data_IF_994081314795
#
_entry.id   IF_994081314795
#
_cell.length_a   1.000
_cell.length_b   1.000
_cell.length_c   1.000
_cell.angle_alpha   90.00
_cell.angle_beta   90.00
_cell.angle_gamma   90.00
#
_symmetry.space_group_name_H-M   'P 1'
#
loop_
_entity.id
_entity.type
_entity.pdbx_description
1 polymer ?
#
# COMPACT_ATOMS: atom_id res chain seq x y z
N UNK A 1 32.38 -52.59 26.06
CA UNK A 1 32.83 -51.06 26.02
C UNK A 1 32.36 -50.32 25.44
N UNK A 2 31.73 -49.72 26.25
CA UNK A 2 30.34 -48.72 25.65
C UNK A 2 31.01 -47.41 25.09
N UNK A 3 31.00 -46.73 24.09
CA UNK A 3 31.48 -45.31 23.63
C UNK A 3 31.01 -44.47 24.56
N UNK A 4 30.88 -43.80 24.63
CA UNK A 4 31.35 -41.65 25.77
C UNK A 4 30.19 -41.40 25.03
N UNK A 5 28.68 -40.54 25.78
CA UNK A 5 27.96 -40.17 24.63
C UNK A 5 28.47 -38.58 24.96
N UNK A 6 29.45 -37.54 24.76
CA UNK A 6 29.56 -36.29 24.77
C UNK A 6 30.63 -36.07 23.80
N UNK A 7 29.66 -35.54 22.70
CA UNK A 7 30.22 -34.41 21.90
C UNK A 7 29.34 -33.56 20.68
N UNK A 8 28.14 -33.39 21.38
CA UNK A 8 27.35 -32.67 20.81
C UNK A 8 27.88 -31.08 20.56
N UNK A 9 28.35 -30.97 19.30
CA UNK A 9 29.28 -30.17 18.82
C UNK A 9 27.63 -28.74 18.96
N UNK A 10 28.16 -27.97 19.80
CA UNK A 10 26.98 -27.04 19.08
C UNK A 10 27.58 -26.05 18.55
N UNK A 11 26.07 -26.24 16.81
CA UNK A 11 26.28 -25.72 15.97
C UNK A 11 26.09 -24.04 16.22
N UNK A 12 27.50 -23.17 16.28
CA UNK A 12 27.36 -21.72 16.17
C UNK A 12 26.11 -21.34 15.36
N UNK A 13 25.70 -20.37 16.27
CA UNK A 13 24.72 -19.68 15.19
C UNK A 13 25.40 -18.66 13.93
N UNK A 14 25.20 -19.55 12.46
CA UNK A 14 25.98 -19.37 11.73
C UNK A 14 25.15 -17.54 11.17
N UNK A 15 26.02 -16.86 11.10
CA UNK A 15 26.01 -15.43 10.41
C UNK A 15 25.17 -14.73 10.53
N UNK A 16 25.33 -13.22 10.95
CA UNK A 16 24.56 -12.07 11.24
C UNK A 16 24.31 -12.03 9.40
N UNK A 17 22.70 -12.02 9.62
CA UNK A 17 21.90 -11.94 8.74
C UNK A 17 22.02 -10.49 7.94
N UNK A 18 23.18 -10.17 7.26
CA UNK A 18 23.37 -8.64 6.54
C UNK A 18 21.99 -8.00 6.48
N UNK A 19 20.96 -6.96 7.53
CA UNK A 19 20.22 -6.41 7.42
C UNK A 19 20.21 -5.52 5.82
N UNK A 20 19.34 -5.75 4.98
CA UNK A 20 19.08 -5.18 3.32
C UNK A 20 18.68 -4.23 3.30
N UNK A 21 19.37 -2.90 3.24
CA UNK A 21 18.53 -1.76 3.07
C UNK A 21 17.43 -1.85 1.75
N UNK A 22 16.91 -1.79 2.00
CA UNK A 22 15.38 -1.71 1.07
C UNK A 22 15.06 -0.15 1.05
N UNK A 23 15.22 0.30 1.72
CA UNK A 23 14.82 2.53 1.27
C UNK A 23 15.45 2.88 0.25
N UNK A 24 14.40 3.73 -0.18
CA UNK A 24 14.17 4.38 -1.67
C UNK A 24 13.66 6.06 -1.02
N UNK A 25 14.20 6.97 -1.99
CA UNK A 25 14.53 7.79 -2.28
C UNK A 25 13.71 8.31 -3.11
N UNK A 26 12.77 9.56 -3.18
CA UNK A 26 11.89 9.93 -4.38
C UNK A 26 11.75 11.24 -3.90
N UNK A 27 12.65 12.14 -4.39
CA UNK A 27 13.08 13.70 -4.05
C UNK A 27 12.95 13.64 -2.84
N UNK A 28 12.13 14.25 -1.99
CA UNK A 28 12.31 14.62 -0.57
C UNK A 28 11.12 13.69 0.14
N UNK A 29 10.81 12.54 -0.73
CA UNK A 29 10.00 11.29 0.76
C UNK A 29 10.86 10.32 0.08
N UNK A 30 11.40 9.67 1.58
CA UNK A 30 12.20 8.39 1.67
C UNK A 30 11.13 7.23 2.41
N UNK A 31 11.34 5.89 1.35
CA UNK A 31 9.78 5.37 1.55
C UNK A 31 11.07 4.13 2.43
N UNK A 32 10.67 3.42 3.18
CA UNK A 32 11.04 2.25 3.58
C UNK A 32 11.87 0.51 3.25
N UNK A 33 11.18 0.87 1.59
CA UNK A 33 11.08 0.14 0.75
C UNK A 33 10.18 0.38 -0.61
N UNK A 34 10.29 0.04 -1.62
CA UNK A 34 9.78 0.56 -3.30
C UNK A 34 8.65 0.24 -3.26
N UNK A 35 7.84 -0.88 -2.66
CA UNK A 35 6.38 -1.44 -2.85
C UNK A 35 5.67 -0.29 -2.69
N UNK A 36 4.99 0.25 -3.10
CA UNK A 36 3.60 0.95 -3.19
C UNK A 36 2.73 0.60 -3.60
N UNK A 37 1.64 0.70 -2.93
CA UNK A 37 0.29 0.36 -3.92
C UNK A 37 -0.63 1.53 -4.58
N UNK A 38 -0.99 1.02 -5.23
CA UNK A 38 -2.09 2.57 -6.46
C UNK A 38 -3.27 2.51 -5.79
N UNK A 39 -3.61 3.95 -6.27
CA UNK A 39 -5.14 4.38 -5.96
C UNK A 39 -6.38 3.76 -6.79
N UNK A 40 -6.12 2.65 -8.04
CA UNK A 40 -7.29 2.27 -8.55
C UNK A 40 -7.50 1.05 -8.10
N UNK A 41 -6.45 0.60 -7.50
CA UNK A 41 -6.55 -1.01 -7.47
C UNK A 41 -6.83 -1.00 -5.30
N UNK A 42 -6.39 -0.26 -4.81
CA UNK A 42 -6.41 -0.25 -3.29
C UNK A 42 -7.07 0.60 -2.21
N UNK A 43 -8.22 0.96 -3.25
CA UNK A 43 -8.88 2.16 -2.09
C UNK A 43 -8.56 2.81 -1.02
N UNK A 44 -9.39 3.14 -0.02
CA UNK A 44 -9.15 3.64 0.98
C UNK A 44 -8.14 2.82 1.95
N UNK A 45 -7.38 1.34 1.39
CA UNK A 45 -6.64 0.69 2.11
C UNK A 45 -7.25 -0.52 2.96
N UNK A 46 -8.39 0.16 4.04
CA UNK A 46 -9.16 -0.03 5.01
C UNK A 46 -9.82 -1.84 4.64
N UNK A 47 -10.09 -2.01 3.31
CA UNK A 47 -10.26 -3.45 2.41
C UNK A 47 -9.53 -4.38 2.16
N UNK A 48 -8.54 -3.45 2.21
CA UNK A 48 -7.46 -4.55 2.92
C UNK A 48 -6.53 -5.25 3.36
N UNK A 49 -7.04 -4.60 4.66
CA UNK A 49 -6.26 -5.10 6.21
C UNK A 49 -6.52 -6.34 6.61
N UNK A 50 -7.56 -6.65 5.83
CA UNK A 50 -7.22 -8.20 6.41
C UNK A 50 -6.84 -9.47 5.49
N UNK A 51 -5.86 -8.55 4.15
CA UNK A 51 -5.16 -9.55 3.39
C UNK A 51 -3.84 -8.92 3.14
N UNK A 52 -3.58 -7.72 3.54
CA UNK A 52 -2.28 -7.37 3.19
C UNK A 52 -1.83 -6.66 4.92
N UNK A 53 -0.54 -6.82 5.23
CA UNK A 53 0.00 -5.88 6.48
C UNK A 53 0.80 -4.42 5.83
N UNK A 54 -0.18 -3.31 6.12
CA UNK A 54 -0.16 -2.50 5.36
C UNK A 54 1.37 -1.75 6.09
N UNK A 55 1.49 -1.92 6.80
CA UNK A 55 2.99 -1.56 8.09
C UNK A 55 4.07 -2.04 6.75
N UNK A 56 3.52 -3.57 6.39
CA UNK A 56 4.71 -3.79 5.37
C UNK A 56 4.96 -2.94 4.31
N UNK A 57 3.80 -1.68 3.83
CA UNK A 57 4.23 -1.13 2.45
C UNK A 57 5.21 0.16 2.38
N UNK A 58 5.87 0.24 1.26
CA UNK A 58 6.67 1.40 1.59
C UNK A 58 5.76 2.49 1.22
N UNK A 59 5.03 2.71 0.75
CA UNK A 59 3.88 3.62 0.56
C UNK A 59 2.33 3.24 0.29
N UNK A 60 0.95 3.88 0.31
CA UNK A 60 -0.01 3.55 -0.23
C UNK A 60 -0.63 4.73 -0.45
N UNK A 61 -1.06 4.72 -1.70
CA UNK A 61 -1.93 5.48 -2.42
C UNK A 61 -3.14 5.42 -2.62
N UNK A 62 -3.55 5.87 -1.45
CA UNK A 62 -5.61 6.27 -1.42
C UNK A 62 -6.00 6.43 -2.55
N UNK A 63 -7.37 6.66 -2.93
CA UNK A 63 -8.52 6.74 -3.81
C UNK A 63 -8.30 8.21 -4.03
N UNK A 64 -7.75 8.54 -5.51
CA UNK A 64 -7.75 9.98 -6.02
C UNK A 64 -9.15 10.81 -5.33
N UNK A 65 -8.58 12.26 -4.81
CA UNK A 65 -9.59 13.30 -4.58
C UNK A 65 -9.77 14.32 -5.22
N UNK A 66 -10.86 14.62 -5.06
CA UNK A 66 -11.82 15.55 -5.44
C UNK A 66 -12.38 16.78 -4.96
N UNK A 67 -11.69 17.76 -4.90
CA UNK A 67 -12.73 19.05 -3.89
C UNK A 67 -13.86 18.54 -3.33
N UNK A 68 -15.36 18.39 -3.94
CA UNK A 68 -16.48 18.12 -4.10
C UNK A 68 -16.25 16.24 -4.13
N UNK A 69 -17.34 15.43 -3.94
CA UNK A 69 -17.55 13.94 -4.01
C UNK A 69 -18.00 13.56 -5.65
N UNK A 70 -17.75 12.62 -6.09
CA UNK A 70 -18.02 12.38 -7.48
C UNK A 70 -18.67 10.69 -7.29
N UNK A 71 -19.62 10.42 -7.56
CA UNK A 71 -20.03 8.94 -7.48
C UNK A 71 -19.50 8.12 -8.76
N UNK A 72 -18.94 8.79 -9.78
CA UNK A 72 -18.28 8.31 -10.86
C UNK A 72 -19.18 8.18 -11.96
N UNK A 73 -18.71 7.20 -12.58
CA UNK A 73 -19.82 6.81 -13.88
C UNK A 73 -20.56 5.60 -13.79
N UNK A 74 -21.96 5.91 -14.44
CA UNK A 74 -22.44 4.68 -14.02
C UNK A 74 -22.41 3.32 -14.85
N UNK A 75 -22.78 2.34 -13.87
CA UNK A 75 -22.57 0.71 -14.73
C UNK A 75 -22.91 0.30 -15.76
N UNK A 76 -22.17 0.13 -16.62
CA UNK A 76 -21.17 -1.02 -16.24
C UNK A 76 -19.72 -0.30 -16.44
N UNK A 77 -18.82 -0.14 -15.47
CA UNK A 77 -17.75 0.43 -15.22
C UNK A 77 -16.50 -0.31 -15.91
N UNK A 78 -16.38 -1.36 -15.73
CA UNK A 78 -15.26 -2.06 -16.25
C UNK A 78 -15.95 -3.01 -17.38
N UNK A 79 -15.18 -3.76 -18.11
CA UNK A 79 -15.53 -4.44 -19.29
C UNK A 79 -14.23 -5.56 -19.16
N UNK A 80 -14.01 -6.79 -19.35
CA UNK A 80 -13.06 -7.86 -20.30
C UNK A 80 -12.79 -7.27 -21.34
N UNK A 81 -11.57 -7.88 -21.46
CA UNK A 81 -11.49 -8.04 -23.20
C UNK A 81 -10.14 -9.04 -23.54
N UNK A 82 -9.64 -9.73 -24.62
CA UNK A 82 -9.28 -10.22 -24.76
C UNK A 82 -7.70 -10.48 -24.40
N UNK A 83 -7.03 -9.11 -23.73
CA UNK A 83 -5.54 -9.47 -22.79
C UNK A 83 -5.38 -7.94 -21.91
N UNK A 84 -6.82 -8.14 -21.17
CA UNK A 84 -7.16 -7.12 -20.07
C UNK A 84 -8.39 -6.51 -19.51
N UNK A 85 -7.99 -5.25 -18.75
CA UNK A 85 -9.67 -4.99 -18.44
C UNK A 85 -9.90 -3.43 -18.65
N UNK A 86 -10.62 -3.28 -19.66
CA UNK A 86 -11.00 -1.54 -19.83
C UNK A 86 -11.70 -1.27 -18.20
N UNK A 87 -11.78 0.20 -18.07
CA UNK A 87 -12.72 0.80 -17.17
C UNK A 87 -12.97 2.35 -17.38
N UNK A 88 -14.08 2.89 -16.92
CA UNK A 88 -14.13 3.93 -17.05
C UNK A 88 -14.67 4.49 -15.88
N UNK A 89 -14.32 4.38 -14.55
CA UNK A 89 -14.70 4.64 -13.13
C UNK A 89 -15.13 6.01 -12.85
N UNK A 90 -14.70 6.79 -13.38
CA UNK A 90 -14.97 8.37 -13.67
C UNK A 90 -14.60 8.92 -12.33
N UNK A 91 -13.63 8.68 -11.47
CA UNK A 91 -12.90 8.94 -10.17
C UNK A 91 -14.31 9.01 -8.84
N UNK A 92 -14.50 7.86 -8.82
CA UNK A 92 -15.46 8.17 -8.11
C UNK A 92 -14.67 8.42 -6.32
N UNK A 93 -15.30 9.24 -5.93
CA UNK A 93 -14.51 9.67 -4.31
C UNK A 93 -15.64 10.43 -3.69
N UNK A 94 -15.24 10.12 -2.34
CA UNK A 94 -16.36 11.04 -1.54
C UNK A 94 -15.78 12.49 -1.18
N UNK A 95 -15.11 13.18 -1.87
CA UNK A 95 -14.32 14.35 -1.62
C UNK A 95 -13.26 14.39 -0.47
N UNK A 96 -12.64 15.55 -0.78
CA UNK A 96 -11.27 16.69 0.52
C UNK A 96 -12.50 16.60 1.84
N UNK A 97 -13.05 16.55 1.68
CA UNK A 97 -13.87 16.91 3.71
C UNK A 97 -14.15 15.17 4.33
N UNK A 98 -15.26 15.14 3.09
CA UNK A 98 -14.79 13.29 4.07
C UNK A 98 -13.79 12.41 3.80
N UNK A 99 -12.95 13.04 3.09
CA UNK A 99 -11.51 11.98 3.28
C UNK A 99 -10.74 12.58 4.34
N UNK A 100 -10.91 14.14 4.68
CA UNK A 100 -10.12 14.04 6.01
C UNK A 100 -10.65 13.80 7.51
N UNK A 101 -11.99 13.36 7.23
CA UNK A 101 -12.42 13.27 8.38
C UNK A 101 -12.99 11.78 8.81
N UNK A 102 -12.38 10.64 7.71
CA UNK A 102 -13.32 9.30 7.77
C UNK A 102 -12.01 8.36 7.41
N UNK A 103 -11.12 8.69 6.56
CA UNK A 103 -10.59 8.11 6.05
C UNK A 103 -8.92 8.39 6.30
N UNK A 104 -9.10 9.27 6.43
CA UNK A 104 -7.29 9.96 6.65
C UNK A 104 -6.76 9.71 7.88
N UNK A 105 -7.71 9.61 9.50
CA UNK A 105 -7.19 9.21 10.64
C UNK A 105 -6.92 7.30 10.46
N UNK A 106 -7.68 7.24 9.50
CA UNK A 106 -7.35 5.27 9.37
C UNK A 106 -6.06 5.21 8.66
N UNK A 107 -5.45 5.90 7.64
CA UNK A 107 -4.65 5.77 7.01
C UNK A 107 -3.36 6.31 7.88
N UNK A 108 -3.75 7.14 8.33
CA UNK A 108 -2.60 7.62 9.39
C UNK A 108 -2.26 6.73 10.44
N UNK A 109 -3.33 5.79 10.93
CA UNK A 109 -2.78 4.54 12.11
C UNK A 109 -2.29 3.35 11.31
N UNK A 110 -1.97 3.39 10.04
CA UNK A 110 -1.22 2.47 9.23
C UNK A 110 -0.14 1.71 9.60
N UNK A 111 1.04 3.17 9.81
CA UNK A 111 2.44 2.98 9.74
C UNK A 111 2.63 3.12 8.26
N UNK A 112 2.21 3.06 7.15
CA UNK A 112 2.98 3.45 6.05
C UNK A 112 3.03 4.45 5.81
N UNK A 113 3.92 5.22 4.55
CA UNK A 113 3.78 6.65 4.10
C UNK A 113 2.54 6.15 2.94
N UNK A 114 1.82 7.92 3.20
CA UNK A 114 1.07 8.09 2.76
C UNK A 114 1.23 8.78 1.83
N UNK A 115 0.73 8.94 0.16
CA UNK A 115 1.06 9.65 -0.77
C UNK A 115 -0.73 9.83 -1.58
N UNK A 116 -0.97 10.98 -1.36
CA UNK A 116 -2.29 11.43 -1.80
C UNK A 116 -2.55 11.79 -3.36
N UNK A 117 -3.33 11.47 -3.67
CA UNK A 117 -3.57 11.70 -5.33
C UNK A 117 -4.61 12.50 -5.10
N UNK A 118 -4.41 14.05 -6.01
CA UNK A 118 -5.63 15.25 -5.71
C UNK A 118 -5.87 15.38 -7.42
N UNK A 119 -7.00 15.59 -8.08
CA UNK A 119 -7.55 16.06 -8.97
C UNK A 119 -8.44 17.53 -9.07
N UNK A 120 -7.87 18.22 -9.85
CA UNK A 120 -9.42 19.40 -10.46
C UNK A 120 -9.00 19.76 -11.77
N UNK A 121 -9.95 20.27 -12.00
CA UNK A 121 -10.60 20.96 -13.20
C UNK A 121 -9.86 22.38 -13.48
N UNK A 122 -8.96 23.16 -13.16
CA UNK A 122 -8.90 24.29 -12.73
C UNK A 122 -7.18 24.77 -12.20
N UNK A 123 -6.15 25.13 -12.42
CA UNK A 123 -5.31 25.91 -11.25
C UNK A 123 -5.99 26.58 -10.18
#
# INVERSE_FOLDING_TARGET
MIPNPQTITKLEPSKTHQEIDLSVQLGRLRLKNPVMVASGTFGYAKEMSGVVDLRALGGILPKTITRDSRPGNAPWRTVEVSAGLLNAIGLDNDGIDYFIENHWPYLQSTGADIVVSVAGKSH
#
